data_IF_100273298271
#
_entry.id   IF_100273298271
#
_cell.length_a   1.000
_cell.length_b   1.000
_cell.length_c   1.000
_cell.angle_alpha   90.00
_cell.angle_beta   90.00
_cell.angle_gamma   90.00
#
_symmetry.space_group_name_H-M   'P 1'
#
loop_
_entity.id
_entity.type
_entity.pdbx_description
1 polymer ?
#
# COMPACT_ATOMS: atom_id res chain seq x y z
N UNK A 1 -8.31 9.22 29.03
CA UNK A 1 -9.32 8.61 28.30
C UNK A 1 -9.03 8.25 27.32
N UNK A 2 -9.00 7.29 26.93
CA UNK A 2 -7.97 6.14 26.04
C UNK A 2 -9.09 6.32 24.65
N UNK A 3 -8.17 7.32 24.04
CA UNK A 3 -8.59 7.26 22.50
C UNK A 3 -8.74 5.47 21.82
N UNK A 4 -9.34 5.55 20.86
CA UNK A 4 -9.08 4.60 19.89
C UNK A 4 -7.56 3.64 20.14
N UNK A 5 -7.80 2.60 20.77
CA UNK A 5 -6.47 2.01 21.80
C UNK A 5 -6.20 0.97 20.29
N UNK A 6 -5.00 0.20 20.61
CA UNK A 6 -4.98 -1.07 19.64
C UNK A 6 -6.16 -1.83 19.73
N UNK A 7 -6.52 -2.38 20.82
CA UNK A 7 -7.44 -3.22 20.14
C UNK A 7 -8.39 -2.77 19.69
N UNK A 8 -9.26 -1.52 19.65
CA UNK A 8 -10.37 -1.22 18.53
C UNK A 8 -9.66 -1.42 17.59
N UNK A 9 -8.66 -0.75 17.05
CA UNK A 9 -8.31 -1.35 15.86
C UNK A 9 -8.30 -2.75 15.15
N UNK A 10 -8.57 -3.54 15.97
CA UNK A 10 -7.90 -5.25 15.43
C UNK A 10 -9.41 -5.29 15.55
N UNK A 11 -10.24 -5.15 16.18
CA UNK A 11 -11.89 -5.44 15.81
C UNK A 11 -12.49 -4.71 14.77
N UNK A 12 -12.11 -3.88 14.39
CA UNK A 12 -12.68 -2.89 12.76
C UNK A 12 -11.27 -4.04 11.74
N UNK A 13 -10.40 -4.02 12.27
CA UNK A 13 -9.61 -4.79 10.94
C UNK A 13 -10.36 -6.69 10.93
N UNK A 14 -10.55 -6.87 11.66
CA UNK A 14 -10.95 -8.24 11.93
C UNK A 14 -12.32 -7.89 11.28
N UNK A 15 -13.14 -7.08 11.53
CA UNK A 15 -14.70 -6.67 10.82
C UNK A 15 -14.59 -6.94 8.98
N UNK A 16 -13.49 -6.23 8.40
CA UNK A 16 -13.13 -5.39 7.57
C UNK A 16 -12.52 -7.02 6.81
N UNK A 17 -11.33 -7.52 7.35
CA UNK A 17 -11.04 -8.86 7.44
C UNK A 17 -12.47 -9.86 6.56
N UNK A 18 -13.62 -10.12 7.55
CA UNK A 18 -14.69 -10.80 7.34
C UNK A 18 -15.12 -10.75 6.03
N UNK A 19 -15.28 -9.15 5.92
CA UNK A 19 -16.26 -9.00 4.72
C UNK A 19 -15.21 -8.88 3.36
N UNK A 20 -14.17 -8.37 3.46
CA UNK A 20 -13.08 -8.68 2.05
C UNK A 20 -12.65 -9.99 2.09
N UNK A 21 -11.94 -10.62 3.24
CA UNK A 21 -11.35 -11.89 2.73
C UNK A 21 -10.08 -11.62 3.49
N UNK A 22 -9.16 -12.02 3.97
CA UNK A 22 -7.93 -12.09 4.06
C UNK A 22 -6.77 -11.76 3.28
N UNK A 23 -7.05 -12.50 1.89
CA UNK A 23 -6.59 -12.15 0.72
C UNK A 23 -6.49 -11.41 -0.21
N UNK A 24 -7.51 -10.31 -0.18
CA UNK A 24 -7.88 -8.82 -0.79
C UNK A 24 -7.18 -7.89 -0.13
N UNK A 25 -6.77 -7.73 1.02
CA UNK A 25 -6.32 -6.51 1.56
C UNK A 25 -4.75 -6.66 1.02
N UNK A 26 -4.19 -7.51 1.41
CA UNK A 26 -2.40 -7.80 0.44
C UNK A 26 -2.94 -7.74 -0.96
N UNK A 27 -3.96 -8.14 -1.83
CA UNK A 27 -4.16 -7.42 -3.52
C UNK A 27 -4.21 -6.33 -3.40
N UNK A 28 -4.80 -5.23 -2.87
CA UNK A 28 -5.04 -4.47 -2.78
C UNK A 28 -4.10 -3.65 -2.47
N UNK A 29 -3.42 -3.53 -1.61
CA UNK A 29 -2.11 -3.14 -0.95
C UNK A 29 -0.64 -2.95 -1.89
N UNK A 30 -0.77 -4.46 -2.53
CA UNK A 30 0.97 -4.85 -3.50
C UNK A 30 -0.02 -3.60 -5.00
N UNK A 31 -1.50 -3.40 -5.11
CA UNK A 31 -1.56 -2.49 -6.37
C UNK A 31 -1.57 -1.39 -5.98
N UNK A 32 -1.82 -0.50 -4.97
CA UNK A 32 -1.55 0.30 -4.39
C UNK A 32 -0.01 0.88 -4.10
N UNK A 33 0.90 -0.48 -3.25
CA UNK A 33 2.36 -0.07 -3.68
C UNK A 33 3.12 -0.04 -4.46
N UNK A 34 2.31 -0.70 -5.59
CA UNK A 34 2.91 -0.17 -6.93
C UNK A 34 2.62 1.07 -7.47
N UNK A 35 1.49 1.42 -7.53
CA UNK A 35 0.82 2.70 -7.95
C UNK A 35 2.07 3.85 -7.47
N UNK A 36 2.07 3.76 -5.84
CA UNK A 36 2.92 5.00 -5.06
C UNK A 36 4.30 4.95 -5.33
N UNK A 37 5.14 3.59 -6.32
CA UNK A 37 6.33 3.63 -6.40
C UNK A 37 6.23 3.59 -7.62
N UNK A 38 5.75 4.04 -8.79
CA UNK A 38 5.62 4.43 -9.88
C UNK A 38 5.28 5.89 -9.93
N UNK A 39 4.45 6.52 -8.99
CA UNK A 39 4.22 7.77 -8.94
C UNK A 39 5.64 8.33 -7.99
N UNK A 40 6.37 7.69 -7.16
CA UNK A 40 7.78 8.23 -6.55
C UNK A 40 8.81 8.33 -7.46
N UNK A 41 8.30 6.99 -8.87
CA UNK A 41 10.30 7.01 -9.64
C UNK A 41 9.94 7.75 -10.38
N UNK A 42 8.66 8.64 -11.07
CA UNK A 42 8.23 9.63 -12.08
C UNK A 42 8.15 10.96 -10.96
N UNK A 43 8.47 10.97 -10.22
CA UNK A 43 7.96 12.85 -9.38
C UNK A 43 9.66 12.53 -8.89
N UNK A 44 10.75 11.61 -9.04
CA UNK A 44 11.76 11.37 -8.42
C UNK A 44 12.85 11.97 -10.34
N UNK A 45 12.33 11.66 -11.09
CA UNK A 45 12.33 11.77 -12.45
C UNK A 45 13.72 10.75 -12.86
N UNK A 46 13.41 9.44 -11.77
CA UNK A 46 14.47 8.26 -12.02
C UNK A 46 13.82 7.38 -13.19
N UNK A 47 13.06 7.38 -14.02
CA UNK A 47 12.83 6.80 -15.16
C UNK A 47 13.93 6.75 -16.60
N UNK A 48 14.13 8.71 -16.22
CA UNK A 48 15.29 8.98 -17.33
C UNK A 48 16.72 8.38 -16.83
N UNK A 49 16.95 7.53 -15.49
CA UNK A 49 18.35 7.41 -15.68
C UNK A 49 18.27 6.17 -15.56
N UNK A 50 17.71 5.25 -15.60
CA UNK A 50 17.68 4.06 -15.94
C UNK A 50 17.91 3.53 -17.51
N UNK A 51 17.04 4.68 -18.49
CA UNK A 51 17.35 4.45 -19.95
C UNK A 51 18.98 4.91 -20.26
N UNK A 52 19.71 5.38 -19.88
CA UNK A 52 20.72 6.42 -20.30
C UNK A 52 21.99 5.18 -19.86
N UNK A 53 21.33 4.52 -18.79
CA UNK A 53 22.90 3.02 -18.56
C UNK A 53 22.04 1.65 -19.26
N UNK A 54 21.53 1.57 -19.95
CA UNK A 54 21.04 0.31 -21.29
C UNK A 54 21.74 0.46 -22.37
N UNK A 55 22.51 1.70 -23.00
CA UNK A 55 22.77 2.54 -24.50
C UNK A 55 24.08 2.15 -24.37
#
# INVERSE_FOLDING_TARGET
MFGFGMPELIVIMSIVLVIFGAGKLPEVGRAVGKGIRNFKEASEGKEAIELDKKA
#
